data_IF_888755091420
#
_entry.id   IF_888755091420
#
_cell.length_a   1.000
_cell.length_b   1.000
_cell.length_c   1.000
_cell.angle_alpha   90.00
_cell.angle_beta   90.00
_cell.angle_gamma   90.00
#
_symmetry.space_group_name_H-M   'P 1'
#
loop_
_entity.id
_entity.type
_entity.pdbx_description
1 polymer ?
#
# COMPACT_ATOMS: atom_id res chain seq x y z
N UNK A 1 -32.46 -62.96 -32.80
CA UNK A 1 -31.25 -62.12 -33.43
C UNK A 1 -31.07 -60.38 -33.95
N UNK A 2 -31.26 -59.92 -32.26
CA UNK A 2 -31.01 -58.48 -32.39
C UNK A 2 -30.39 -58.04 -31.53
N UNK A 3 -28.56 -58.79 -31.46
CA UNK A 3 -27.96 -58.63 -30.46
C UNK A 3 -26.43 -57.59 -30.94
N UNK A 4 -26.37 -57.95 -32.62
CA UNK A 4 -25.29 -57.49 -33.10
C UNK A 4 -25.18 -56.16 -33.97
N UNK A 5 -26.70 -55.81 -33.92
CA UNK A 5 -27.03 -53.89 -34.15
C UNK A 5 -26.14 -52.99 -33.18
N UNK A 6 -26.44 -53.23 -31.90
CA UNK A 6 -26.23 -52.73 -30.46
C UNK A 6 -25.01 -52.60 -30.44
N UNK A 7 -24.23 -53.39 -30.46
CA UNK A 7 -23.28 -53.71 -30.01
C UNK A 7 -22.03 -52.85 -31.11
N UNK A 8 -22.19 -53.32 -32.56
CA UNK A 8 -21.76 -52.17 -33.60
C UNK A 8 -21.62 -51.03 -33.73
N UNK A 9 -22.70 -50.10 -33.41
CA UNK A 9 -23.13 -49.01 -32.96
C UNK A 9 -22.42 -48.51 -31.62
N UNK A 10 -22.38 -49.18 -30.42
CA UNK A 10 -21.54 -48.58 -29.33
C UNK A 10 -19.69 -48.64 -29.63
N UNK A 11 -19.65 -49.62 -30.54
CA UNK A 11 -18.07 -49.97 -30.54
C UNK A 11 -17.73 -48.61 -31.64
N UNK A 12 -18.59 -47.92 -33.03
CA UNK A 12 -18.04 -47.12 -33.70
C UNK A 12 -18.12 -45.81 -32.36
N UNK A 13 -19.42 -45.49 -31.69
CA UNK A 13 -18.79 -44.76 -30.65
C UNK A 13 -17.68 -44.52 -30.14
N UNK A 14 -17.59 -45.82 -29.47
CA UNK A 14 -16.20 -45.77 -28.70
C UNK A 14 -14.98 -45.43 -29.27
N UNK A 15 -15.04 -45.88 -30.80
CA UNK A 15 -13.99 -45.26 -31.50
C UNK A 15 -14.03 -43.97 -31.76
N UNK A 16 -15.01 -42.85 -32.05
CA UNK A 16 -15.52 -41.89 -32.69
C UNK A 16 -15.11 -41.06 -31.20
N UNK A 17 -15.11 -41.50 -30.15
CA UNK A 17 -15.29 -40.85 -28.84
C UNK A 17 -13.29 -40.85 -28.72
N UNK A 18 -12.65 -41.95 -28.81
CA UNK A 18 -11.15 -41.99 -28.74
C UNK A 18 -10.84 -41.08 -29.79
N UNK A 19 -11.13 -41.16 -30.66
CA UNK A 19 -10.53 -40.40 -31.72
C UNK A 19 -10.49 -38.67 -31.55
N UNK A 20 -11.58 -38.59 -30.80
CA UNK A 20 -11.66 -37.27 -30.63
C UNK A 20 -10.82 -36.81 -29.41
N UNK A 21 -10.79 -37.61 -28.42
CA UNK A 21 -9.14 -37.17 -26.88
C UNK A 21 -8.21 -37.30 -28.08
N UNK A 22 -8.24 -37.93 -28.69
CA UNK A 22 -6.60 -38.15 -29.27
C UNK A 22 -6.50 -36.84 -29.98
N UNK A 23 -7.54 -36.26 -30.86
CA UNK A 23 -7.18 -35.03 -31.49
C UNK A 23 -7.04 -34.15 -30.55
N UNK A 24 -7.90 -33.88 -29.76
CA UNK A 24 -7.78 -32.63 -28.44
C UNK A 24 -6.21 -33.10 -27.63
N UNK A 25 -5.81 -33.98 -27.68
CA UNK A 25 -4.64 -34.50 -27.11
C UNK A 25 -3.77 -33.63 -27.56
N UNK A 26 -3.61 -33.76 -29.03
CA UNK A 26 -2.71 -33.57 -30.27
C UNK A 26 -2.92 -32.31 -30.15
N UNK A 27 -4.11 -31.55 -30.34
CA UNK A 27 -4.17 -30.10 -30.30
C UNK A 27 -3.75 -29.34 -29.35
N UNK A 28 -3.70 -29.64 -27.64
CA UNK A 28 -2.98 -29.38 -26.38
C UNK A 28 -1.83 -29.50 -26.19
N UNK A 29 -1.30 -30.25 -27.35
CA UNK A 29 0.44 -30.94 -27.50
C UNK A 29 0.75 -29.96 -28.20
N UNK A 30 0.25 -29.59 -29.46
CA UNK A 30 0.50 -28.92 -30.35
C UNK A 30 0.48 -27.38 -30.48
N UNK A 31 -0.19 -27.16 -29.13
CA UNK A 31 -0.13 -25.72 -28.76
C UNK A 31 1.11 -25.30 -28.78
N UNK A 32 1.07 -24.16 -29.21
CA UNK A 32 2.74 -23.24 -29.38
C UNK A 32 2.75 -23.08 -27.91
N UNK A 33 4.03 -23.55 -27.27
CA UNK A 33 4.09 -23.05 -26.00
C UNK A 33 4.48 -21.59 -26.29
N UNK A 34 3.66 -20.94 -25.64
CA UNK A 34 3.90 -19.28 -25.72
C UNK A 34 5.78 -18.88 -25.63
N UNK A 35 6.27 -18.59 -26.08
CA UNK A 35 7.89 -18.28 -25.98
C UNK A 35 7.46 -17.78 -24.91
N UNK A 36 8.75 -18.26 -23.74
CA UNK A 36 9.11 -17.88 -22.34
C UNK A 36 9.35 -16.72 -22.76
N UNK A 37 9.06 -15.29 -23.31
CA UNK A 37 9.07 -14.05 -22.71
C UNK A 37 9.05 -14.12 -21.15
N UNK A 38 10.26 -13.83 -20.62
CA UNK A 38 10.01 -14.02 -19.05
C UNK A 38 8.79 -13.11 -18.89
N UNK A 39 7.88 -13.60 -18.17
CA UNK A 39 6.86 -12.77 -17.59
C UNK A 39 6.95 -12.24 -17.08
N UNK A 40 7.23 -10.53 -17.38
CA UNK A 40 7.42 -9.39 -16.13
C UNK A 40 6.58 -9.66 -15.15
N UNK A 41 7.15 -9.63 -14.39
CA UNK A 41 5.82 -10.03 -13.16
C UNK A 41 5.65 -8.22 -12.88
N UNK A 42 3.86 -8.51 -12.67
CA UNK A 42 2.78 -7.17 -12.39
C UNK A 42 3.76 -6.39 -11.36
N UNK A 43 4.53 -6.58 -10.55
CA UNK A 43 5.73 -5.61 -9.52
C UNK A 43 6.80 -4.91 -11.07
N UNK A 44 6.90 -5.59 -11.55
CA UNK A 44 8.15 -4.59 -12.92
C UNK A 44 7.07 -4.08 -13.87
N UNK A 45 5.98 -4.53 -13.99
CA UNK A 45 5.02 -3.44 -15.33
C UNK A 45 4.37 -2.33 -14.41
N UNK A 46 4.22 -2.42 -13.21
CA UNK A 46 4.03 -1.28 -12.33
C UNK A 46 5.77 -0.33 -12.14
N UNK A 47 6.02 -0.82 -11.46
CA UNK A 47 7.82 0.13 -11.99
C UNK A 47 7.74 0.95 -13.18
N UNK A 48 7.85 0.48 -14.28
CA UNK A 48 8.02 1.12 -15.62
C UNK A 48 7.05 1.62 -15.21
N UNK A 49 5.51 1.99 -15.03
CA UNK A 49 4.63 3.04 -15.07
C UNK A 49 5.14 4.24 -14.22
N UNK A 50 5.58 4.13 -13.48
CA UNK A 50 6.24 5.10 -12.02
C UNK A 50 7.53 5.87 -12.14
N UNK A 51 7.80 5.67 -13.52
CA UNK A 51 9.21 6.83 -13.94
C UNK A 51 8.88 7.66 -13.33
N UNK A 52 9.72 8.82 -13.17
CA UNK A 52 9.76 10.28 -12.82
C UNK A 52 9.12 11.23 -13.66
N UNK A 53 8.84 10.59 -14.99
CA UNK A 53 8.27 11.25 -16.16
C UNK A 53 6.45 11.46 -16.10
N UNK A 54 6.55 9.92 -15.65
CA UNK A 54 5.21 9.32 -15.38
C UNK A 54 4.45 9.93 -14.10
N UNK A 55 5.03 10.42 -13.19
CA UNK A 55 4.63 10.72 -12.38
C UNK A 55 4.22 12.23 -12.15
N UNK A 56 5.31 12.88 -13.08
CA UNK A 56 5.28 14.51 -12.72
C UNK A 56 3.87 15.09 -13.30
N UNK A 57 2.39 14.06 -13.53
CA UNK A 57 1.07 14.56 -13.76
C UNK A 57 0.29 14.65 -12.37
N UNK A 58 0.60 13.01 -12.48
CA UNK A 58 -0.12 12.42 -11.01
C UNK A 58 0.83 13.47 -9.61
N UNK A 59 1.54 13.69 -9.49
CA UNK A 59 2.29 14.41 -8.20
C UNK A 59 1.82 16.16 -8.53
N UNK A 60 1.64 16.55 -9.88
CA UNK A 60 0.98 18.18 -9.77
C UNK A 60 -0.33 17.78 -9.67
N UNK A 61 -0.93 17.07 -9.80
CA UNK A 61 -2.55 16.64 -9.42
C UNK A 61 -2.93 16.19 -7.95
N UNK A 62 -1.89 15.70 -7.27
CA UNK A 62 -2.25 15.38 -5.52
C UNK A 62 -1.67 16.65 -4.91
N UNK A 63 -1.01 17.34 -5.00
CA UNK A 63 -0.31 18.76 -4.48
C UNK A 63 0.28 18.57 -3.63
N UNK A 64 0.77 17.72 -2.96
CA UNK A 64 1.06 16.98 -1.71
C UNK A 64 1.88 17.53 -0.94
N UNK A 65 1.74 17.95 0.41
CA UNK A 65 2.68 18.87 1.34
C UNK A 65 3.90 18.01 1.31
N UNK A 66 5.25 18.54 1.24
CA UNK A 66 6.56 18.36 1.35
C UNK A 66 6.47 17.33 2.50
N UNK A 67 7.49 16.01 2.46
CA UNK A 67 7.60 15.62 3.21
C UNK A 67 8.43 15.82 4.54
N UNK A 68 8.63 15.33 5.36
CA UNK A 68 9.51 15.98 6.52
C UNK A 68 10.99 15.99 6.47
N UNK A 69 11.74 16.82 6.65
CA UNK A 69 13.09 17.17 6.67
C UNK A 69 13.71 16.70 7.76
N UNK A 70 14.91 16.20 8.39
CA UNK A 70 15.73 15.71 9.30
C UNK A 70 15.51 16.84 10.20
N UNK A 71 15.70 16.54 11.43
CA UNK A 71 15.51 18.11 12.52
C UNK A 71 16.77 17.96 13.24
N UNK A 72 17.72 17.32 13.03
CA UNK A 72 19.23 17.16 13.52
C UNK A 72 18.86 16.38 15.04
N UNK A 73 17.79 15.78 15.44
CA UNK A 73 17.37 15.17 17.18
C UNK A 73 17.79 13.67 16.80
N UNK A 74 18.13 12.98 18.03
CA UNK A 74 17.83 11.20 17.15
C UNK A 74 16.09 10.86 17.30
N UNK A 75 16.11 10.10 15.67
CA UNK A 75 15.42 9.17 15.39
C UNK A 75 14.87 8.21 16.29
N UNK A 76 13.50 7.29 15.91
CA UNK A 76 13.05 5.94 16.44
C UNK A 76 14.57 5.07 16.30
N UNK A 77 14.95 4.36 17.15
CA UNK A 77 15.50 3.41 17.08
C UNK A 77 15.10 2.35 15.87
N UNK A 78 14.12 1.92 15.80
CA UNK A 78 13.16 1.12 15.12
C UNK A 78 12.95 1.36 13.90
N UNK A 79 13.09 2.53 13.51
CA UNK A 79 13.09 3.08 11.98
C UNK A 79 14.51 3.55 11.77
N UNK A 80 16.01 3.28 12.24
CA UNK A 80 16.78 3.58 11.93
C UNK A 80 17.12 2.49 10.76
N UNK A 81 17.66 3.26 9.46
CA UNK A 81 17.95 2.71 7.98
C UNK A 81 16.81 2.59 7.19
N UNK A 82 15.93 2.65 7.38
CA UNK A 82 14.53 2.47 6.77
C UNK A 82 14.67 4.05 6.16
N UNK A 83 14.50 3.82 4.42
CA UNK A 83 14.81 4.97 3.77
C UNK A 83 13.67 4.06 2.76
N UNK A 84 12.93 5.35 2.30
CA UNK A 84 11.52 5.47 1.38
C UNK A 84 11.79 7.06 0.27
N UNK A 85 10.56 6.40 -0.22
CA UNK A 85 10.56 7.92 -1.36
C UNK A 85 9.79 8.52 -0.54
N UNK A 86 9.88 10.31 -1.12
CA UNK A 86 8.76 10.88 -1.00
C UNK A 86 7.66 11.25 -1.99
N UNK A 87 6.20 11.27 -1.74
CA UNK A 87 5.48 10.72 -2.91
C UNK A 87 5.34 12.24 -3.66
N UNK A 88 5.76 13.31 -2.84
CA UNK A 88 5.75 15.02 -3.36
C UNK A 88 6.69 14.96 -4.42
N UNK A 89 7.71 14.67 -4.31
CA UNK A 89 8.65 14.66 -5.32
C UNK A 89 9.26 13.81 -5.79
N UNK A 90 9.37 12.36 -5.22
CA UNK A 90 10.39 11.61 -5.45
C UNK A 90 11.93 11.57 -4.96
N UNK A 91 11.82 12.60 -3.63
CA UNK A 91 13.18 12.52 -2.68
C UNK A 91 13.35 11.17 -1.69
N UNK A 92 14.50 11.21 -1.83
CA UNK A 92 14.55 10.09 -0.60
C UNK A 92 14.60 10.47 0.82
N UNK A 93 13.81 9.40 1.48
CA UNK A 93 13.44 10.10 3.04
C UNK A 93 13.96 9.14 4.12
N UNK A 94 14.58 9.55 4.62
CA UNK A 94 15.66 8.98 5.98
C UNK A 94 14.56 8.77 7.30
N UNK A 95 13.62 7.90 7.13
CA UNK A 95 12.37 8.03 7.97
C UNK A 95 12.46 8.38 9.32
N UNK A 96 13.49 8.01 9.95
CA UNK A 96 14.23 8.22 11.45
C UNK A 96 14.59 9.26 11.68
N UNK A 97 14.97 10.42 11.07
CA UNK A 97 15.47 11.24 10.68
C UNK A 97 14.88 12.31 10.73
N UNK A 98 13.80 11.74 9.50
CA UNK A 98 12.62 12.68 9.33
C UNK A 98 11.53 13.35 10.04
N UNK A 99 11.77 12.00 11.37
CA UNK A 99 10.49 12.11 12.11
C UNK A 99 10.74 12.51 13.49
N UNK A 100 12.06 12.45 13.73
CA UNK A 100 13.17 12.81 14.80
C UNK A 100 12.14 13.82 15.22
N UNK A 101 12.56 14.02 16.58
CA UNK A 101 11.95 15.16 17.46
C UNK A 101 10.60 15.56 17.41
N UNK A 102 9.57 14.62 17.46
CA UNK A 102 8.25 15.53 16.90
C UNK A 102 7.43 14.06 17.23
N UNK A 103 6.12 14.36 17.95
CA UNK A 103 5.31 13.39 17.94
C UNK A 103 4.45 13.01 17.02
N UNK A 104 4.62 11.52 16.53
CA UNK A 104 3.76 11.48 15.08
C UNK A 104 2.76 10.39 14.52
N UNK A 105 2.05 11.12 14.21
CA UNK A 105 0.72 9.75 13.81
C UNK A 105 1.08 9.34 11.93
N UNK A 106 1.60 8.02 12.22
CA UNK A 106 1.85 7.67 10.52
C UNK A 106 0.43 6.88 10.17
N UNK A 107 -0.17 7.10 9.34
CA UNK A 107 -1.31 6.57 9.12
C UNK A 107 -0.62 5.24 7.19
N UNK A 108 -0.93 3.92 7.84
CA UNK A 108 -0.54 3.14 6.95
C UNK A 108 -1.48 2.63 6.16
N UNK A 109 -1.75 2.99 5.04
CA UNK A 109 -2.51 2.83 3.54
C UNK A 109 -2.39 2.01 2.38
N UNK A 110 -3.22 1.52 1.95
CA UNK A 110 -3.17 1.22 0.02
C UNK A 110 -4.30 2.38 -0.86
N UNK A 111 -3.83 2.15 -2.02
CA UNK A 111 -4.89 2.77 -2.78
C UNK A 111 -6.10 2.31 -3.10
N UNK A 112 -5.74 0.94 -3.23
CA UNK A 112 -6.80 -0.35 -3.16
C UNK A 112 -7.52 -0.56 -1.97
N UNK A 113 -7.43 -0.06 -0.91
CA UNK A 113 -8.22 -0.37 0.73
C UNK A 113 -9.15 0.73 0.63
N UNK A 114 -10.39 0.44 0.61
CA UNK A 114 -11.57 0.75 0.67
C UNK A 114 -11.96 1.79 2.06
N UNK A 115 -11.47 0.73 3.44
CA UNK A 115 -11.59 1.79 4.51
C UNK A 115 -10.71 2.84 4.76
N UNK A 116 -9.36 2.14 3.93
CA UNK A 116 -8.08 3.18 4.29
C UNK A 116 -8.57 4.68 3.23
N UNK A 117 -9.72 4.63 2.56
CA UNK A 117 -9.64 5.44 1.81
C UNK A 117 -11.24 6.92 2.21
N UNK A 118 -11.49 5.73 3.19
CA UNK A 118 -12.16 6.76 3.83
C UNK A 118 -11.91 7.05 4.75
N UNK A 119 -10.80 6.86 5.32
CA UNK A 119 -10.08 7.55 6.58
C UNK A 119 -9.11 8.45 6.57
N UNK A 120 -8.94 8.57 5.39
CA UNK A 120 -8.04 9.82 4.90
C UNK A 120 -8.14 11.37 5.03
N UNK A 121 -10.01 11.21 4.71
CA UNK A 121 -9.71 12.97 4.41
C UNK A 121 -9.76 13.05 6.20
N UNK A 122 -10.72 12.22 6.99
CA UNK A 122 -10.31 12.21 8.42
C UNK A 122 -8.98 12.57 9.37
N UNK A 123 -8.13 11.98 8.62
CA UNK A 123 -6.21 12.51 8.92
C UNK A 123 -6.44 13.73 8.74
N UNK A 124 -6.30 14.17 7.23
CA UNK A 124 -6.39 15.71 6.82
C UNK A 124 -6.97 16.53 7.93
N UNK A 125 -8.16 16.22 8.57
CA UNK A 125 -8.91 16.97 9.26
C UNK A 125 -8.58 16.94 10.27
N UNK A 126 -7.76 15.85 11.29
CA UNK A 126 -7.37 16.02 12.24
C UNK A 126 -5.90 16.43 12.42
N UNK A 127 -4.94 16.92 10.83
CA UNK A 127 -4.04 17.39 11.16
C UNK A 127 -4.25 19.25 11.08
N UNK A 128 -5.04 19.48 10.65
CA UNK A 128 -5.28 20.68 10.57
C UNK A 128 -5.93 21.29 12.14
N UNK A 129 -6.67 20.17 12.72
CA UNK A 129 -7.26 21.00 14.21
C UNK A 129 -6.16 20.73 15.05
N UNK A 130 -4.97 20.11 15.00
CA UNK A 130 -3.80 19.77 15.92
C UNK A 130 -2.69 20.53 15.28
N UNK A 131 -2.80 21.32 14.23
CA UNK A 131 -1.87 21.79 13.50
C UNK A 131 -0.52 21.28 13.79
N UNK A 132 1.37 22.54 14.00
CA UNK A 132 1.88 21.57 14.67
C UNK A 132 2.11 20.92 15.30
N UNK A 133 1.14 20.95 16.66
CA UNK A 133 2.03 19.86 17.55
C UNK A 133 2.24 18.20 17.07
N UNK A 134 1.30 17.99 16.26
CA UNK A 134 1.52 16.29 15.97
C UNK A 134 1.88 16.50 14.75
N UNK A 135 2.59 15.78 14.06
CA UNK A 135 2.52 15.55 12.68
C UNK A 135 2.07 14.16 11.75
N UNK A 136 1.09 14.73 10.82
CA UNK A 136 0.16 13.39 10.37
C UNK A 136 0.95 13.05 9.13
N UNK A 137 1.79 11.83 9.01
CA UNK A 137 2.50 11.39 7.42
C UNK A 137 1.56 10.34 7.13
N UNK A 138 1.12 10.08 5.91
CA UNK A 138 0.23 8.77 5.14
C UNK A 138 1.74 8.18 4.78
N UNK A 139 1.59 6.80 4.90
CA UNK A 139 2.71 5.84 4.65
C UNK A 139 1.91 4.96 3.51
N UNK A 140 2.36 4.94 2.23
CA UNK A 140 1.49 4.17 1.16
C UNK A 140 2.31 2.62 1.12
N UNK A 141 1.97 1.58 1.53
CA UNK A 141 2.17 0.32 1.11
C UNK A 141 2.19 -0.56 -0.07
N UNK A 142 1.90 0.01 -0.76
CA UNK A 142 1.95 -0.60 -2.81
C UNK A 142 3.04 -0.36 -3.44
N UNK A 143 3.23 -0.51 -4.54
CA UNK A 143 4.20 -0.43 -5.80
C UNK A 143 3.50 1.16 -6.54
N UNK A 144 2.69 0.65 -6.13
CA UNK A 144 1.59 1.52 -7.14
C UNK A 144 1.51 3.04 -7.13
N UNK A 145 2.52 4.27 -7.23
CA UNK A 145 2.65 5.06 -7.07
C UNK A 145 1.49 6.27 -7.44
N UNK A 146 1.65 6.00 -8.58
CA UNK A 146 0.68 6.67 -9.74
C UNK A 146 -0.72 6.30 -8.96
N UNK A 147 -1.48 5.48 -8.84
CA UNK A 147 -2.78 4.77 -8.16
C UNK A 147 -3.08 6.02 -7.09
N UNK A 148 -2.03 5.66 -5.84
CA UNK A 148 -1.77 6.56 -5.07
C UNK A 148 -1.91 7.89 -4.73
N UNK A 149 -0.96 8.49 -5.91
CA UNK A 149 -1.28 9.83 -6.62
C UNK A 149 -2.90 10.52 -6.81
N UNK A 150 -3.10 9.54 -7.28
CA UNK A 150 -4.44 9.70 -7.86
C UNK A 150 -5.70 9.86 -7.04
N UNK A 151 -5.41 8.42 -6.12
CA UNK A 151 -6.35 8.71 -5.21
C UNK A 151 -6.15 9.54 -3.92
N UNK A 152 -5.01 10.24 -3.79
CA UNK A 152 -5.24 11.32 -2.62
C UNK A 152 -5.58 12.64 -3.24
N UNK A 153 -5.30 12.68 -4.82
CA UNK A 153 -5.92 13.71 -5.61
C UNK A 153 -7.51 14.01 -5.14
N UNK A 154 -7.76 12.41 -5.94
CA UNK A 154 -9.25 12.35 -5.81
C UNK A 154 -10.27 12.85 -3.93
N UNK A 155 -9.53 12.34 -2.93
CA UNK A 155 -10.17 12.42 -1.87
C UNK A 155 -9.53 13.89 -1.38
N UNK A 156 -8.64 15.00 -2.04
CA UNK A 156 -8.81 15.96 -1.65
C UNK A 156 -7.57 16.07 -0.10
N UNK A 157 -6.68 14.78 -0.22
CA UNK A 157 -5.71 14.84 0.62
C UNK A 157 -4.41 15.10 0.51
N UNK A 158 -3.87 16.23 0.78
CA UNK A 158 -2.39 16.85 0.93
C UNK A 158 -1.76 16.10 1.78
N UNK A 159 -1.76 15.87 2.59
CA UNK A 159 -0.62 15.52 3.56
C UNK A 159 0.59 14.80 3.27
N UNK A 160 1.27 15.06 4.14
CA UNK A 160 3.42 14.31 3.66
C UNK A 160 2.98 13.24 3.22
N UNK A 161 3.37 12.17 2.40
CA UNK A 161 3.07 11.25 2.25
C UNK A 161 4.15 10.24 1.65
N UNK A 162 5.00 8.60 2.60
CA UNK A 162 6.14 8.09 2.10
C UNK A 162 5.03 7.57 1.54
N UNK A 163 5.92 7.11 0.37
CA UNK A 163 6.31 6.45 -1.02
C UNK A 163 6.31 4.39 -0.19
N UNK A 164 6.21 3.40 0.51
CA UNK A 164 7.07 2.51 0.65
C UNK A 164 6.32 0.82 0.18
N UNK A 165 6.29 0.78 -0.55
CA UNK A 165 5.94 -0.49 -1.58
C UNK A 165 6.12 -1.59 -1.06
N UNK A 166 7.86 -1.51 -0.72
CA UNK A 166 7.97 -3.06 0.72
C UNK A 166 7.79 -2.59 1.59
N UNK A 167 6.96 -1.98 2.22
CA UNK A 167 5.96 -1.83 3.71
C UNK A 167 7.47 -2.19 4.57
N UNK A 168 8.35 -1.54 4.32
CA UNK A 168 9.82 -1.26 5.63
C UNK A 168 9.07 -0.53 6.35
N UNK A 169 8.24 0.25 6.49
CA UNK A 169 8.29 1.02 7.85
C UNK A 169 7.44 0.05 8.77
N UNK A 170 6.22 -0.51 8.24
CA UNK A 170 5.36 -1.39 8.87
C UNK A 170 5.92 -2.40 9.22
N UNK A 171 7.31 -3.59 8.97
CA UNK A 171 7.80 -4.22 9.23
C UNK A 171 8.68 -3.58 10.34
N UNK A 172 9.19 -2.60 9.82
CA UNK A 172 10.32 -2.02 11.47
C UNK A 172 9.52 -1.63 12.86
N UNK A 173 8.44 -1.27 12.32
CA UNK A 173 7.48 -0.67 13.17
C UNK A 173 7.13 -1.93 14.08
N UNK A 174 6.86 -3.03 13.33
CA UNK A 174 6.22 -4.36 13.94
C UNK A 174 4.85 -4.49 13.61
N UNK A 175 4.08 -3.72 12.87
CA UNK A 175 2.94 -3.44 12.54
C UNK A 175 2.11 -4.86 11.66
N UNK A 176 1.13 -5.12 12.38
CA UNK A 176 0.22 -6.50 11.93
C UNK A 176 0.38 -6.06 10.49
N UNK A 177 0.28 -7.33 9.19
CA UNK A 177 -0.51 -7.56 7.94
C UNK A 177 -2.11 -7.22 7.78
N UNK A 178 -2.31 -6.03 8.40
CA UNK A 178 -3.74 -5.18 8.15
C UNK A 178 -3.57 -3.85 7.75
N UNK A 179 -4.91 -3.55 7.16
CA UNK A 179 -5.03 -1.93 6.13
C UNK A 179 -6.23 -1.74 6.89
N UNK A 180 -6.49 -0.52 6.96
CA UNK A 180 -5.41 0.68 7.20
C UNK A 180 -4.73 0.19 8.77
N UNK A 181 -3.84 0.93 9.17
CA UNK A 181 -3.13 0.92 10.32
C UNK A 181 -2.88 2.30 10.78
N UNK A 182 -2.63 2.58 12.41
CA UNK A 182 -2.13 3.68 12.70
C UNK A 182 -1.04 3.98 13.74
N UNK A 183 -0.08 4.09 13.58
CA UNK A 183 1.18 4.07 14.71
C UNK A 183 1.22 5.31 15.03
N UNK A 184 1.30 5.38 16.43
CA UNK A 184 1.71 6.98 17.51
C UNK A 184 3.05 6.59 17.46
N UNK A 185 3.78 7.49 17.37
CA UNK A 185 5.20 8.27 17.69
C UNK A 185 5.18 8.87 18.92
N UNK A 186 5.93 9.27 19.90
CA UNK A 186 5.99 9.69 20.60
C UNK A 186 7.34 10.72 20.31
N UNK A 187 7.68 12.06 20.64
CA UNK A 187 8.80 13.19 20.67
C UNK A 187 10.14 12.30 20.51
N UNK A 188 10.17 11.60 21.19
CA UNK A 188 11.64 10.13 21.50
C UNK A 188 11.90 9.36 20.57
N UNK A 189 10.84 9.36 19.67
CA UNK A 189 10.87 8.32 18.68
C UNK A 189 10.53 6.86 19.10
N UNK A 190 9.66 7.03 20.32
CA UNK A 190 9.65 5.58 20.74
C UNK A 190 7.87 5.16 19.98
N UNK A 191 7.49 3.74 19.49
CA UNK A 191 5.90 3.72 19.75
C UNK A 191 5.24 3.45 20.82
N UNK A 192 3.94 4.72 21.02
CA UNK A 192 2.88 5.00 21.84
C UNK A 192 2.29 3.86 21.77
N UNK A 193 1.27 3.74 20.47
CA UNK A 193 0.71 2.75 19.76
C UNK A 193 0.58 2.60 18.73
N UNK A 194 -0.11 1.16 18.35
CA UNK A 194 -0.23 0.61 17.24
C UNK A 194 -2.03 0.46 17.16
N UNK A 195 -2.71 0.89 16.11
CA UNK A 195 -3.69 1.12 15.70
C UNK A 195 -4.42 0.52 14.77
N UNK A 196 -4.49 -1.15 14.68
CA UNK A 196 -4.41 -1.72 13.53
C UNK A 196 -6.18 -1.75 13.26
N UNK A 197 -7.09 -0.48 12.98
CA UNK A 197 -8.68 -0.34 12.43
C UNK A 197 -8.60 0.90 11.38
N UNK A 198 -9.74 1.17 11.32
CA UNK A 198 -10.03 2.40 10.57
C UNK A 198 -10.66 3.48 11.71
N UNK A 199 -10.53 4.71 11.28
CA UNK A 199 -11.21 5.67 12.01
C UNK A 199 -12.56 6.69 10.91
N UNK A 200 -13.56 6.98 11.08
CA UNK A 200 -14.56 7.74 10.57
C UNK A 200 -14.26 8.92 10.73
N UNK A 201 -13.39 9.56 11.77
CA UNK A 201 -13.71 10.80 12.35
C UNK A 201 -12.37 11.43 12.62
N UNK A 202 -12.03 12.62 12.69
CA UNK A 202 -11.21 13.03 13.90
C UNK A 202 -11.29 13.63 14.76
N UNK A 203 -12.15 13.20 15.33
CA UNK A 203 -12.47 13.48 16.86
C UNK A 203 -12.52 11.78 17.57
N UNK A 204 -12.93 10.74 16.76
CA UNK A 204 -12.37 8.87 17.23
C UNK A 204 -10.90 9.09 16.82
N UNK A 205 -10.08 9.60 15.62
CA UNK A 205 -8.27 10.01 15.92
C UNK A 205 -8.01 10.45 17.50
N UNK A 206 -8.46 11.33 17.55
CA UNK A 206 -8.00 12.62 18.54
C UNK A 206 -8.27 11.66 20.02
N UNK A 207 -9.24 10.65 20.16
CA UNK A 207 -9.30 10.13 21.06
C UNK A 207 -8.81 8.75 21.59
N UNK A 208 -8.46 8.01 20.36
CA UNK A 208 -7.33 6.92 20.29
C UNK A 208 -5.80 7.38 20.42
N UNK A 209 -5.41 8.53 19.64
CA UNK A 209 -3.84 8.92 19.58
C UNK A 209 -4.49 9.29 20.96
N UNK A 210 -4.89 10.25 22.13
CA UNK A 210 -5.04 10.80 22.98
C UNK A 210 -4.45 11.93 23.20
N UNK A 211 -5.58 13.10 23.85
CA UNK A 211 -4.95 14.11 24.28
C UNK A 211 -3.23 14.65 24.54
N UNK A 212 -2.51 16.02 23.37
CA UNK A 212 -1.45 16.39 23.94
C UNK A 212 -1.54 16.65 24.93
N UNK A 213 -2.45 16.81 26.16
CA UNK A 213 -2.21 17.92 27.55
C UNK A 213 -1.90 16.54 28.60
N UNK A 214 -1.65 15.05 28.64
CA UNK A 214 -2.31 14.36 29.55
C UNK A 214 -0.69 14.03 29.93
N UNK A 215 0.46 14.64 29.02
CA UNK A 215 2.34 14.65 29.57
C UNK A 215 3.14 15.72 30.45
N UNK A 216 2.06 16.60 30.21
CA UNK A 216 3.42 17.99 30.24
C UNK A 216 3.15 17.89 32.08
N UNK A 217 2.47 17.30 33.01
CA UNK A 217 1.98 17.74 34.04
C UNK A 217 2.50 16.19 35.05
N UNK A 218 3.74 16.03 35.09
CA UNK A 218 4.08 14.81 35.96
C UNK A 218 5.33 15.44 36.21
N UNK A 219 5.78 15.60 37.77
CA UNK A 219 7.12 15.83 38.25
C UNK A 219 7.59 14.73 38.71
#
# INVERSE_FOLDING_TARGET
MLTTRSARWTVAVLIAVAALVVALVMTLRDAPHPSTTPATSPAREHRDADTPSALAGPRQRADLAPCPRPGGQPGSAALRGVTVDCAADGSVVDVAAALAGHRVVLNLWAYWCGPCAAELPAMAEYQRRVGPAVMVVTVHQDENETAALLRLAELGVRLPTLQDGGRRVAAALGVPNVMPATVVLDSDGSVAKTLPRAFATADEIADAVGRLDARRGRP
#
